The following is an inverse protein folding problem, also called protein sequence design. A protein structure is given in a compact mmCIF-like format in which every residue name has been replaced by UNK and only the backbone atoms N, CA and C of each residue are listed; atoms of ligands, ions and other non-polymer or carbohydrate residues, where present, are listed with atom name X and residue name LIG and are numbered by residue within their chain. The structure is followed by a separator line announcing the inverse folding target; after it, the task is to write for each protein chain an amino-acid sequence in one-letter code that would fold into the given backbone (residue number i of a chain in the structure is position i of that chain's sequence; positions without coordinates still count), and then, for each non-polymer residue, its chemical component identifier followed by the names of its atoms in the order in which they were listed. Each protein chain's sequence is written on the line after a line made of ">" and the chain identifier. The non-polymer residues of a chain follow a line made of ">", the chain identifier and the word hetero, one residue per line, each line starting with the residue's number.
data_IF_571418686899
#
_entry.id   IF_571418686899
#
_cell.length_a   1.000
_cell.length_b   1.000
_cell.length_c   1.000
_cell.angle_alpha   90.00
_cell.angle_beta   90.00
_cell.angle_gamma   90.00
#
_symmetry.space_group_name_H-M   'P 1'
#
loop_
_entity.id
_entity.type
_entity.pdbx_description
1 polymer ?
#
# COMPACT_ATOMS: atom_id res chain seq x y z
N UNK A 1 10.25 21.65 0.86
CA UNK A 1 9.76 22.01 2.29
C UNK A 1 8.37 22.49 1.73
N UNK A 2 7.42 21.24 1.28
CA UNK A 2 6.14 21.61 1.02
C UNK A 2 5.01 21.18 2.59
N UNK A 3 4.52 22.31 2.73
CA UNK A 3 4.02 22.71 4.38
C UNK A 3 3.27 21.48 4.95
N UNK A 4 3.46 21.06 6.18
CA UNK A 4 3.53 20.43 7.08
C UNK A 4 1.61 21.15 7.16
N UNK A 5 0.85 20.28 6.84
CA UNK A 5 -0.49 20.38 6.73
C UNK A 5 -0.73 20.98 8.08
N UNK A 6 -1.55 22.42 7.93
CA UNK A 6 -1.38 23.14 9.35
C UNK A 6 -3.34 23.32 9.58
N UNK A 7 -2.76 22.22 10.03
CA UNK A 7 -3.94 21.54 11.07
C UNK A 7 -3.80 20.15 11.74
N UNK A 8 -2.75 19.55 10.92
CA UNK A 8 -2.75 17.69 11.87
C UNK A 8 -2.21 18.16 12.97
N UNK A 9 -2.86 17.70 14.01
CA UNK A 9 -2.44 17.40 15.53
C UNK A 9 -2.32 16.22 15.51
N UNK A 10 -1.14 15.73 16.28
CA UNK A 10 -0.66 14.33 16.55
C UNK A 10 -1.52 14.03 17.46
N UNK A 11 -1.85 14.45 18.64
CA UNK A 11 -3.05 13.80 19.46
C UNK A 11 -4.24 14.00 19.43
N UNK A 12 -4.49 14.41 18.16
CA UNK A 12 -6.30 14.27 17.44
C UNK A 12 -6.06 13.35 17.11
N UNK A 13 -5.08 13.16 16.14
CA UNK A 13 -4.96 12.14 14.93
C UNK A 13 -4.89 10.58 15.45
N UNK A 14 -4.00 10.44 16.74
CA UNK A 14 -3.67 9.53 17.32
C UNK A 14 -5.04 8.73 17.99
N UNK A 15 -5.94 9.64 18.24
CA UNK A 15 -7.28 9.54 18.74
C UNK A 15 -8.01 8.99 17.62
N UNK A 16 -7.98 9.42 16.43
CA UNK A 16 -8.56 9.22 15.49
C UNK A 16 -8.26 7.77 15.01
N UNK A 17 -7.15 7.29 14.82
CA UNK A 17 -6.53 5.69 14.28
C UNK A 17 -7.54 4.66 15.42
N UNK A 18 -7.21 5.26 16.76
CA UNK A 18 -7.44 4.37 18.04
C UNK A 18 -9.49 4.17 18.16
N UNK A 19 -9.92 5.45 17.63
CA UNK A 19 -11.02 5.17 17.18
C UNK A 19 -11.55 4.47 16.16
N UNK A 20 -10.99 4.44 14.98
CA UNK A 20 -10.76 3.63 14.02
C UNK A 20 -10.99 2.08 14.25
N UNK A 21 -9.43 1.99 14.59
CA UNK A 21 -9.36 0.80 15.50
C UNK A 21 -10.42 -0.08 16.40
N UNK A 22 -10.80 0.87 17.17
CA UNK A 22 -11.68 0.20 18.26
C UNK A 22 -13.15 0.64 17.91
N UNK A 23 -13.48 0.93 16.66
CA UNK A 23 -14.90 0.88 16.43
C UNK A 23 -15.33 0.38 14.64
N UNK A 24 -14.20 0.15 14.02
CA UNK A 24 -14.46 -0.02 12.84
C UNK A 24 -14.77 -1.19 12.24
N UNK A 25 -15.36 -1.44 11.42
CA UNK A 25 -15.15 -3.23 11.20
C UNK A 25 -14.59 -3.27 9.96
N UNK A 26 -13.44 -2.57 9.50
CA UNK A 26 -12.59 -2.95 8.71
C UNK A 26 -12.91 -2.17 7.55
N UNK A 27 -14.12 -1.88 6.84
CA UNK A 27 -13.94 -0.90 6.09
C UNK A 27 -12.88 0.29 5.75
N UNK A 28 -12.36 0.04 4.78
CA UNK A 28 -11.43 1.50 4.67
C UNK A 28 -11.74 2.40 4.63
N UNK A 29 -11.06 3.54 5.40
CA UNK A 29 -11.48 4.76 5.81
C UNK A 29 -9.98 5.95 5.13
N UNK A 30 -9.99 6.62 4.13
CA UNK A 30 -8.97 7.31 3.80
C UNK A 30 -8.65 8.05 4.95
N UNK A 31 -9.50 8.95 6.21
CA UNK A 31 -8.68 9.47 7.17
C UNK A 31 -7.47 8.72 8.20
N UNK A 32 -8.12 8.07 8.19
CA UNK A 32 -7.83 6.49 8.76
C UNK A 32 -6.06 6.59 8.71
N UNK A 33 -5.97 6.22 7.11
CA UNK A 33 -5.08 5.40 6.23
C UNK A 33 -3.57 7.19 6.05
N UNK A 34 -3.77 8.48 5.78
CA UNK A 34 -3.17 9.33 5.86
C UNK A 34 -2.78 9.47 7.42
N UNK A 35 -3.87 9.47 8.72
CA UNK A 35 -2.94 9.63 9.72
C UNK A 35 -1.65 8.54 10.03
N UNK A 36 -1.89 7.45 9.63
CA UNK A 36 -0.86 6.35 9.57
C UNK A 36 0.23 6.95 8.68
N UNK A 37 -0.12 7.77 7.13
CA UNK A 37 0.92 8.05 6.73
C UNK A 37 1.50 9.61 7.29
N UNK A 38 0.92 10.37 8.17
CA UNK A 38 1.44 11.38 9.03
C UNK A 38 2.63 11.06 10.07
N UNK A 39 1.99 9.82 10.66
CA UNK A 39 2.93 9.26 11.92
C UNK A 39 4.20 9.06 11.05
N UNK A 40 3.84 7.94 10.14
CA UNK A 40 5.04 8.00 9.61
C UNK A 40 6.35 8.72 9.25
N UNK A 41 6.08 9.85 8.70
CA UNK A 41 6.45 11.46 7.95
C UNK A 41 7.09 11.62 9.23
N UNK A 42 6.55 11.81 10.29
CA UNK A 42 6.96 12.31 11.87
C UNK A 42 7.85 11.57 12.58
N UNK A 43 7.58 10.48 12.38
CA UNK A 43 8.90 9.50 13.34
C UNK A 43 10.45 9.30 12.16
N UNK A 44 10.06 9.48 10.57
CA UNK A 44 11.06 9.03 10.39
C UNK A 44 11.36 7.20 10.53
N UNK A 45 12.80 7.43 9.57
CA UNK A 45 13.53 5.97 9.30
C UNK A 45 14.15 5.86 10.99
N UNK A 46 14.15 4.57 11.23
CA UNK A 46 13.90 3.22 10.18
C UNK A 46 13.28 2.34 10.75
N UNK A 47 12.22 2.57 11.38
CA UNK A 47 11.28 1.76 12.01
C UNK A 47 10.17 2.62 12.66
N UNK A 48 9.21 3.80 11.69
CA UNK A 48 8.22 4.11 12.09
C UNK A 48 7.20 3.48 12.52
N UNK A 49 6.80 2.40 12.03
CA UNK A 49 5.81 1.50 12.67
C UNK A 49 6.00 1.14 14.00
N UNK A 50 7.06 0.74 14.57
CA UNK A 50 7.55 0.43 15.84
C UNK A 50 6.90 1.90 16.55
N UNK A 51 7.23 2.52 16.48
CA UNK A 51 6.80 3.89 16.94
C UNK A 51 5.68 4.49 16.77
N UNK A 52 5.10 4.03 16.12
CA UNK A 52 3.68 4.15 15.85
C UNK A 52 3.04 3.42 17.01
N UNK A 53 3.41 2.12 17.02
CA UNK A 53 3.00 0.86 17.96
C UNK A 53 2.71 0.89 18.99
N UNK A 54 3.79 1.71 19.73
CA UNK A 54 4.24 2.44 20.93
C UNK A 54 3.44 3.37 21.27
N UNK A 55 3.08 4.45 20.34
CA UNK A 55 2.46 5.61 20.56
C UNK A 55 1.01 5.43 20.65
N UNK A 56 0.51 4.22 19.97
CA UNK A 56 -0.68 4.26 20.30
C UNK A 56 -1.29 3.10 21.73
N UNK A 57 0.06 2.51 21.15
CA UNK A 57 -0.50 1.40 23.18
C UNK A 57 -0.61 2.49 23.81
N UNK A 58 0.77 3.52 24.27
CA UNK A 58 0.29 4.35 25.00
C UNK A 58 -0.86 5.43 25.41
N UNK A 59 -1.20 6.15 24.04
CA UNK A 59 -2.38 6.43 23.91
C UNK A 59 -3.52 5.84 24.71
N UNK A 60 -3.83 5.04 24.11
CA UNK A 60 -4.83 4.14 24.64
C UNK A 60 -5.31 3.70 25.72
N UNK A 61 -4.30 3.78 26.59
CA UNK A 61 -3.67 3.58 28.06
C UNK A 61 -3.90 4.85 28.50
N UNK A 62 -3.57 5.96 28.23
CA UNK A 62 -4.16 7.07 28.61
C UNK A 62 -5.54 7.74 28.51
N UNK A 63 -6.32 7.14 27.17
CA UNK A 63 -7.65 7.02 27.01
C UNK A 63 -8.91 6.23 27.35
N UNK A 64 -8.12 5.13 27.77
CA UNK A 64 -9.10 4.21 28.80
C UNK A 64 -9.37 4.82 30.00
N UNK A 65 -8.48 5.69 30.51
CA UNK A 65 -8.68 6.16 31.83
C UNK A 65 -9.47 7.31 31.99
N UNK A 66 -9.45 8.11 30.86
CA UNK A 66 -9.63 9.27 30.59
C UNK A 66 -10.95 9.95 30.03
N UNK A 67 -11.36 9.03 29.06
CA UNK A 67 -12.41 8.72 27.99
C UNK A 67 -13.28 8.19 28.21
N UNK A 68 -14.88 8.42 28.22
CA UNK A 68 -15.69 7.38 28.95
C UNK A 68 -16.04 6.64 27.58
N UNK A 69 -15.92 7.38 26.09
CA UNK A 69 -15.97 7.06 24.72
C UNK A 69 -14.67 5.33 24.76
N UNK A 70 -13.64 5.60 25.66
CA UNK A 70 -12.83 4.50 25.25
C UNK A 70 -12.78 3.78 26.37
N UNK A 71 -14.10 3.49 27.16
CA UNK A 71 -14.27 2.66 28.29
C UNK A 71 -13.97 1.43 27.72
N UNK A 72 -14.21 0.80 26.98
CA UNK A 72 -13.95 -0.88 26.30
C UNK A 72 -13.14 -0.76 25.48
N UNK A 73 -12.06 -1.19 25.30
CA UNK A 73 -10.92 -1.30 24.21
C UNK A 73 -10.35 -2.25 23.78
N UNK A 74 -11.22 -3.69 24.10
CA UNK A 74 -10.98 -4.64 23.91
C UNK A 74 -10.26 -5.20 22.21
N UNK A 75 -11.40 -4.38 21.60
CA UNK A 75 -11.21 -4.36 20.15
C UNK A 75 -9.51 -3.71 19.61
N UNK A 76 -9.53 -2.35 19.90
CA UNK A 76 -8.25 -1.83 19.40
C UNK A 76 -6.83 -2.23 20.21
N UNK A 77 -7.35 -2.77 21.24
CA UNK A 77 -5.84 -3.58 22.27
C UNK A 77 -5.59 -4.74 21.35
N UNK A 78 -6.63 -5.57 20.85
CA UNK A 78 -6.36 -7.04 20.61
C UNK A 78 -5.93 -6.92 18.90
N UNK A 79 -6.53 -6.05 18.02
CA UNK A 79 -6.23 -5.61 16.63
C UNK A 79 -4.67 -5.44 16.59
N UNK A 80 -4.24 -4.31 17.55
CA UNK A 80 -2.97 -4.18 17.51
C UNK A 80 -1.80 -5.27 17.63
N UNK A 81 -2.21 -6.15 18.40
CA UNK A 81 -1.95 -7.46 19.12
C UNK A 81 -1.81 -8.57 17.92
N UNK A 82 -2.72 -8.88 17.25
CA UNK A 82 -3.14 -9.20 16.29
C UNK A 82 -2.19 -8.93 15.21
N UNK A 83 -2.23 -7.72 14.50
CA UNK A 83 -1.52 -6.98 13.71
C UNK A 83 0.03 -7.52 13.56
N UNK A 84 0.59 -6.77 15.02
CA UNK A 84 2.14 -6.93 14.37
C UNK A 84 2.40 -8.00 15.54
N UNK A 85 1.86 -9.03 16.34
CA UNK A 85 2.75 -10.52 16.72
C UNK A 85 2.11 -11.31 16.25
N UNK A 86 1.12 -11.30 15.26
CA UNK A 86 0.35 -13.02 14.29
C UNK A 86 0.59 -12.27 12.96
N UNK A 87 -0.19 -11.74 12.76
CA UNK A 87 -0.38 -11.28 11.20
C UNK A 87 0.72 -11.44 10.04
N UNK A 88 1.74 -10.08 10.93
CA UNK A 88 2.95 -9.41 10.47
C UNK A 88 3.80 -10.78 9.88
N UNK A 89 4.23 -11.22 11.26
CA UNK A 89 5.03 -12.33 11.14
C UNK A 89 4.63 -13.63 10.51
N UNK A 90 3.45 -14.01 10.24
CA UNK A 90 2.82 -15.36 9.19
C UNK A 90 2.66 -14.81 8.27
N UNK A 91 2.25 -13.49 7.70
CA UNK A 91 2.65 -12.70 5.95
C UNK A 91 4.15 -12.90 5.77
N UNK A 92 4.96 -12.78 6.58
CA UNK A 92 6.56 -12.77 6.41
C UNK A 92 6.52 -14.26 5.72
N UNK A 93 6.38 -14.86 6.46
CA UNK A 93 6.67 -16.56 6.66
C UNK A 93 5.88 -17.20 5.50
N UNK A 94 4.61 -16.09 5.14
CA UNK A 94 3.79 -17.23 3.99
C UNK A 94 4.56 -16.95 2.55
N UNK A 95 5.08 -15.75 2.64
CA UNK A 95 5.75 -14.85 1.52
C UNK A 95 7.40 -15.27 1.89
N UNK A 96 7.54 -15.96 2.35
CA UNK A 96 9.55 -16.12 2.52
C UNK A 96 9.77 -16.76 0.98
N UNK A 97 9.30 -17.27 -0.07
CA UNK A 97 9.96 -17.60 -1.04
C UNK A 97 10.02 -16.03 -1.95
N UNK A 98 8.65 -15.70 -2.31
CA UNK A 98 8.24 -14.29 -3.28
C UNK A 98 9.51 -13.27 -2.57
N UNK A 99 9.44 -13.02 -1.67
CA UNK A 99 9.63 -11.51 -0.60
C UNK A 99 10.82 -11.70 0.67
N UNK A 100 11.21 -12.86 0.55
CA UNK A 100 12.37 -12.22 1.32
C UNK A 100 13.52 -11.90 1.17
N UNK A 101 13.43 -11.06 -0.05
CA UNK A 101 14.77 -10.06 -0.36
C UNK A 101 14.14 -8.63 0.01
N UNK A 102 13.20 -8.55 0.27
CA UNK A 102 12.59 -7.37 1.03
C UNK A 102 12.70 -6.86 2.51
N UNK A 103 13.25 -5.83 2.84
CA UNK A 103 13.67 -5.79 4.71
C UNK A 103 12.24 -5.30 5.00
N UNK A 104 11.74 -4.88 6.22
CA UNK A 104 11.17 -4.76 7.18
C UNK A 104 10.28 -2.88 6.59
N UNK A 105 11.60 -2.30 6.53
CA UNK A 105 11.46 -1.08 5.94
C UNK A 105 10.52 -0.83 4.25
N UNK A 106 11.79 -2.18 3.93
CA UNK A 106 10.94 -1.99 2.28
C UNK A 106 9.11 -1.93 2.31
N UNK A 107 8.69 -3.17 3.46
CA UNK A 107 7.13 -4.16 3.15
C UNK A 107 6.43 -3.14 3.96
N UNK A 108 6.98 -2.70 5.42
CA UNK A 108 5.98 -1.90 6.22
C UNK A 108 6.16 -0.68 6.03
N UNK A 109 5.37 -0.41 4.62
CA UNK A 109 4.99 1.16 4.25
C UNK A 109 3.71 1.30 5.35
N UNK A 110 3.55 3.20 5.16
CA UNK A 110 2.28 3.66 5.74
C UNK A 110 1.21 3.01 5.37
N UNK A 111 0.81 2.96 4.56
CA UNK A 111 -0.49 1.81 3.38
C UNK A 111 -0.63 0.56 3.81
N UNK A 112 0.67 0.17 3.22
CA UNK A 112 0.12 -1.80 3.45
C UNK A 112 0.37 -1.66 5.31
N UNK A 113 0.43 -0.99 6.27
CA UNK A 113 0.20 -1.18 7.42
C UNK A 113 -1.02 -1.16 8.08
N UNK A 114 -1.67 0.25 6.96
CA UNK A 114 -3.19 0.38 7.20
C UNK A 114 -3.98 -0.77 6.19
N UNK A 115 -3.15 -1.82 5.87
CA UNK A 115 -4.05 -2.71 4.98
C UNK A 115 -3.84 -4.00 6.05
N UNK A 116 -3.12 -4.19 6.68
CA UNK A 116 -3.04 -4.84 7.65
C UNK A 116 -3.99 -4.90 9.04
N UNK A 117 -4.33 -3.63 9.51
CA UNK A 117 -4.89 -3.06 10.26
C UNK A 117 -6.80 -3.35 9.65
N UNK A 118 -6.65 -3.34 8.42
CA UNK A 118 -8.16 -3.12 7.62
C UNK A 118 -8.39 -4.67 7.56
N UNK A 119 -7.41 -5.38 7.49
CA UNK A 119 -7.73 -6.92 7.25
C UNK A 119 -7.88 -7.27 8.05
N UNK A 120 -7.63 -7.58 9.47
CA UNK A 120 -7.36 -7.69 10.81
C UNK A 120 -9.04 -7.35 11.55
N UNK A 121 -9.52 -6.24 10.93
CA UNK A 121 -10.73 -5.59 11.44
C UNK A 121 -11.32 -6.29 10.89
N UNK A 122 -11.69 -6.48 9.22
CA UNK A 122 -12.73 -7.35 8.75
C UNK A 122 -12.96 -8.91 8.82
N UNK A 123 -11.85 -9.42 9.63
CA UNK A 123 -12.09 -10.98 10.20
C UNK A 123 -13.48 -10.64 11.06
N UNK A 124 -13.57 -9.72 11.84
CA UNK A 124 -14.32 -9.66 13.24
C UNK A 124 -13.93 -10.56 14.83
N UNK A 125 -14.49 -10.04 15.69
CA UNK A 125 -14.20 -11.33 16.73
C UNK A 125 -14.40 -12.70 16.39
N UNK A 126 -14.66 -13.20 17.94
CA UNK A 126 -13.94 -12.78 18.70
C UNK A 126 -12.11 -13.01 18.48
N UNK A 127 -12.21 -11.61 19.28
CA UNK A 127 -10.35 -11.25 18.76
C UNK A 127 -9.16 -12.19 19.59
N UNK A 128 -9.60 -13.32 20.39
CA UNK A 128 -8.76 -14.39 20.64
C UNK A 128 -8.38 -15.31 19.84
N UNK A 129 -9.45 -15.20 18.69
CA UNK A 129 -8.72 -16.55 17.61
C UNK A 129 -8.06 -15.70 16.85
N UNK A 130 -6.97 -16.23 17.03
CA UNK A 130 -5.82 -15.81 16.08
C UNK A 130 -5.38 -16.85 15.35
N UNK A 131 -5.66 -18.02 15.35
CA UNK A 131 -5.48 -19.08 14.51
C UNK A 131 -6.72 -19.12 12.82
N UNK A 132 -7.30 -18.31 13.25
CA UNK A 132 -8.42 -17.99 12.20
C UNK A 132 -8.35 -16.88 11.61
N UNK A 133 -8.21 -15.33 12.48
CA UNK A 133 -7.96 -14.53 11.82
C UNK A 133 -6.82 -14.35 11.19
N UNK A 134 -5.73 -14.41 11.44
CA UNK A 134 -4.04 -14.43 10.61
C UNK A 134 -4.54 -15.14 9.12
N UNK A 135 -4.92 -16.28 8.80
CA UNK A 135 -4.69 -16.93 7.79
C UNK A 135 -5.78 -16.30 7.12
N UNK A 136 -6.80 -15.77 7.33
CA UNK A 136 -7.81 -15.40 7.06
C UNK A 136 -8.01 -13.95 6.52
N UNK A 137 -7.09 -13.06 7.48
CA UNK A 137 -6.64 -11.89 6.99
C UNK A 137 -5.04 -11.73 6.08
N UNK A 138 -4.53 -12.57 5.85
CA UNK A 138 -3.51 -13.07 4.57
C UNK A 138 -4.32 -13.46 3.32
N UNK A 139 -4.90 -13.99 3.51
CA UNK A 139 -6.34 -14.56 2.39
C UNK A 139 -6.50 -13.19 1.94
N UNK A 140 -6.99 -12.20 2.74
CA UNK A 140 -7.70 -11.07 1.85
C UNK A 140 -7.11 -10.09 1.43
N UNK A 141 -5.57 -10.25 2.12
CA UNK A 141 -4.21 -9.34 1.59
C UNK A 141 -3.75 -9.82 0.17
N UNK A 142 -3.73 -11.33 0.24
CA UNK A 142 -3.28 -11.69 -1.10
C UNK A 142 -4.28 -11.53 -2.16
N UNK A 143 -4.35 -10.25 -2.98
CA UNK A 143 -5.62 -10.63 -3.84
C UNK A 143 -5.06 -9.70 -4.97
N UNK A 144 -3.49 -10.06 -5.40
CA UNK A 144 -3.01 -9.68 -6.78
C UNK A 144 -2.01 -10.73 -7.48
N UNK A 145 -2.11 -11.38 -8.64
CA UNK A 145 -1.18 -12.27 -8.72
C UNK A 145 -0.46 -11.26 -9.99
N UNK A 146 -1.29 -10.39 -10.71
CA UNK A 146 -0.54 -9.47 -11.99
C UNK A 146 -1.01 -10.67 -13.08
N UNK A 147 -0.42 -10.65 -14.43
CA UNK A 147 -0.16 -11.59 -15.45
C UNK A 147 0.11 -12.58 -15.42
N UNK A 148 -0.35 -13.66 -15.40
CA UNK A 148 -0.13 -15.85 -14.92
C UNK A 148 -0.69 -15.83 -16.42
N UNK A 149 0.31 -16.21 -17.04
CA UNK A 149 0.20 -17.46 -18.48
C UNK A 149 -0.42 -18.79 -18.45
N UNK A 150 -1.46 -19.05 -18.27
CA UNK A 150 -1.75 -20.59 -17.80
C UNK A 150 -1.39 -21.38 -18.76
N UNK A 151 -0.64 -22.01 -18.91
CA UNK A 151 -0.80 -23.16 -20.16
C UNK A 151 -2.06 -24.19 -19.99
N UNK A 152 -2.57 -24.18 -21.11
CA UNK A 152 -3.83 -25.10 -21.06
C UNK A 152 -3.38 -26.34 -21.48
N UNK A 153 -3.60 -27.16 -20.21
CA UNK A 153 -3.23 -28.56 -20.88
C UNK A 153 -4.60 -29.65 -20.98
N UNK A 154 -4.67 -30.04 -22.45
CA UNK A 154 -6.06 -30.82 -22.43
C UNK A 154 -6.51 -31.87 -21.05
N UNK A 155 -5.62 -32.01 -20.45
CA UNK A 155 -6.42 -33.28 -19.29
C UNK A 155 -6.68 -32.16 -18.16
N UNK A 156 -6.54 -31.12 -17.82
CA UNK A 156 -7.34 -30.79 -16.31
C UNK A 156 -7.86 -29.24 -16.24
N UNK A 157 -8.90 -29.63 -16.54
CA UNK A 157 -10.05 -28.42 -16.30
C UNK A 157 -9.88 -27.78 -14.77
N UNK A 158 -9.18 -26.50 -14.79
CA UNK A 158 -8.69 -25.72 -13.71
C UNK A 158 -7.87 -25.49 -13.32
N UNK A 159 -7.06 -23.86 -13.78
CA UNK A 159 -5.57 -23.69 -13.48
C UNK A 159 -5.90 -22.04 -12.33
N UNK A 160 -6.75 -22.57 -11.28
CA UNK A 160 -6.74 -21.64 -10.23
C UNK A 160 -5.03 -21.40 -9.53
N UNK A 161 -4.93 -19.80 -9.34
CA UNK A 161 -3.77 -19.45 -8.82
C UNK A 161 -3.26 -20.54 -7.49
N UNK A 162 -2.29 -20.71 -7.25
CA UNK A 162 -1.58 -20.74 -5.94
C UNK A 162 -2.09 -20.00 -5.30
N UNK A 163 -2.13 -19.93 -4.06
CA UNK A 163 -2.86 -19.15 -2.76
C UNK A 163 -1.75 -18.11 -2.96
N UNK A 164 -0.51 -18.92 -2.74
CA UNK A 164 0.87 -18.21 -2.66
C UNK A 164 1.36 -17.15 -3.54
N UNK A 165 0.95 -17.65 -4.78
CA UNK A 165 1.46 -16.72 -5.97
C UNK A 165 0.92 -15.30 -5.67
N UNK A 166 -0.48 -15.14 -4.63
CA UNK A 166 -0.96 -13.87 -5.14
C UNK A 166 -0.44 -13.27 -3.78
N UNK A 167 -0.29 -11.54 -4.16
CA UNK A 167 0.52 -10.73 -2.97
C UNK A 167 -0.39 -9.95 -2.51
N UNK A 168 0.17 -9.30 -1.45
CA UNK A 168 -0.51 -7.70 -1.40
C UNK A 168 0.23 -6.52 -1.90
N UNK A 169 -0.09 -6.13 -3.22
CA UNK A 169 0.46 -4.73 -3.64
C UNK A 169 0.73 -4.03 -2.54
N UNK A 170 1.87 -2.91 -2.37
CA UNK A 170 2.17 -2.02 -1.68
C UNK A 170 1.52 -0.68 -2.10
N UNK A 171 0.98 -0.31 -1.49
CA UNK A 171 -0.16 0.86 -2.07
C UNK A 171 0.95 1.92 -1.76
N UNK A 172 1.08 2.94 -2.83
CA UNK A 172 1.92 4.19 -3.27
C UNK A 172 1.21 5.44 -3.37
N UNK A 173 -0.24 5.21 -3.29
CA UNK A 173 -1.46 6.46 -3.33
C UNK A 173 -2.56 5.66 -3.00
N UNK A 174 -3.24 6.35 -2.04
CA UNK A 174 -4.92 5.48 -1.87
C UNK A 174 -5.98 7.33 -2.11
N UNK A 175 -6.83 6.78 -2.88
CA UNK A 175 -7.98 7.99 -2.94
C UNK A 175 -8.19 8.56 -1.90
N UNK A 176 -8.21 9.77 -1.39
CA UNK A 176 -8.76 10.61 -0.24
C UNK A 176 -7.44 10.54 0.79
N UNK A 177 -6.65 9.43 0.36
CA UNK A 177 -5.29 9.82 2.07
C UNK A 177 -4.41 10.08 1.06
N UNK A 178 -4.21 10.45 0.15
CA UNK A 178 -3.17 11.05 -1.05
C UNK A 178 -1.88 10.06 -0.97
N UNK A 179 -0.59 10.53 -1.17
CA UNK A 179 0.67 9.65 -1.43
C UNK A 179 1.08 9.22 -0.40
N UNK A 180 1.63 7.64 0.05
CA UNK A 180 2.24 7.28 0.80
C UNK A 180 4.03 7.88 1.05
N UNK A 181 3.91 8.27 2.05
CA UNK A 181 5.20 8.51 3.00
C UNK A 181 5.91 7.80 2.72
N UNK A 182 6.90 7.99 2.09
CA UNK A 182 8.47 6.92 1.29
C UNK A 182 9.29 7.08 0.64
N UNK A 183 10.36 6.11 -0.06
CA UNK A 183 11.51 6.06 -0.82
C UNK A 183 10.66 6.98 -1.96
N UNK A 184 9.38 6.39 -2.36
CA UNK A 184 8.79 6.69 -3.96
C UNK A 184 7.90 7.92 -3.86
N UNK A 185 7.95 8.85 -2.86
CA UNK A 185 6.85 9.66 -2.32
C UNK A 185 6.86 10.78 -3.41
N UNK A 186 7.77 11.71 -3.79
CA UNK A 186 7.90 12.82 -4.10
C UNK A 186 8.33 12.46 -5.76
N UNK A 187 8.37 11.41 -6.15
CA UNK A 187 8.21 10.94 -7.81
C UNK A 187 6.53 10.62 -7.68
N UNK A 188 6.14 9.99 -7.20
CA UNK A 188 4.70 9.38 -6.93
C UNK A 188 3.64 10.85 -7.14
N UNK A 189 3.87 11.58 -5.54
CA UNK A 189 3.22 12.93 -5.51
C UNK A 189 3.80 13.74 -7.21
N UNK A 190 4.56 13.97 -7.67
CA UNK A 190 4.70 15.03 -8.76
C UNK A 190 4.30 14.33 -10.35
N UNK A 191 4.17 12.51 -10.04
CA UNK A 191 3.71 12.13 -11.30
C UNK A 191 2.08 11.97 -11.07
N UNK A 192 1.61 11.98 -10.29
CA UNK A 192 -0.07 12.31 -9.92
C UNK A 192 -0.40 13.90 -10.01
N UNK A 193 0.33 14.95 -10.01
CA UNK A 193 0.47 16.27 -10.07
C UNK A 193 0.26 16.77 -11.77
N UNK A 194 1.37 15.66 -12.29
CA UNK A 194 1.64 15.95 -13.94
C UNK A 194 -0.02 15.45 -14.75
N UNK A 195 -0.11 14.23 -14.20
CA UNK A 195 -1.44 13.58 -14.68
C UNK A 195 -2.58 14.40 -14.36
N UNK A 196 -2.53 14.99 -13.21
CA UNK A 196 -3.69 16.03 -13.17
C UNK A 196 -3.64 17.26 -14.00
N UNK A 197 -2.78 17.70 -14.23
CA UNK A 197 -2.78 18.86 -15.56
C UNK A 197 -2.34 18.85 -17.01
N UNK A 198 -1.91 17.35 -17.31
CA UNK A 198 -2.54 16.94 -18.66
C UNK A 198 -3.71 16.92 -19.39
N UNK A 199 -3.27 17.41 -20.87
CA UNK A 199 -4.64 17.79 -21.58
C UNK A 199 -5.36 16.47 -21.66
N UNK A 200 -6.67 17.20 -21.17
CA UNK A 200 -7.55 16.11 -21.49
C UNK A 200 -8.07 15.21 -22.56
N UNK A 201 -7.29 15.49 -24.10
CA UNK A 201 -7.22 14.68 -24.96
C UNK A 201 -6.34 13.58 -25.00
N UNK A 202 -5.04 13.90 -24.57
CA UNK A 202 -3.97 13.01 -24.32
C UNK A 202 -4.56 11.85 -22.93
N UNK A 203 -5.15 12.08 -22.72
CA UNK A 203 -5.83 11.52 -21.05
C UNK A 203 -6.76 10.37 -21.69
N UNK A 204 -7.73 10.85 -22.78
CA UNK A 204 -8.51 10.63 -23.37
C UNK A 204 -7.91 9.35 -24.18
N UNK A 205 -6.94 9.89 -25.01
CA UNK A 205 -6.63 8.65 -26.07
C UNK A 205 -5.77 7.76 -25.21
N UNK A 206 -5.03 7.71 -24.11
CA UNK A 206 -4.58 6.93 -23.33
C UNK A 206 -5.73 6.29 -22.45
N UNK A 207 -6.87 6.09 -22.65
CA UNK A 207 -7.83 5.69 -22.04
C UNK A 207 -8.00 5.56 -20.54
N UNK A 208 -7.42 6.62 -19.85
CA UNK A 208 -6.75 6.74 -18.75
C UNK A 208 -7.79 8.24 -17.89
N UNK A 209 -8.43 7.43 -16.72
CA UNK A 209 -8.96 8.68 -15.78
C UNK A 209 -8.55 8.81 -14.45
N UNK A 210 -7.88 9.76 -13.93
CA UNK A 210 -7.55 10.02 -12.55
C UNK A 210 -8.17 9.79 -11.55
N UNK A 211 -9.42 10.43 -11.93
CA UNK A 211 -10.83 10.16 -11.17
C UNK A 211 -11.36 8.51 -11.03
N UNK A 212 -10.83 7.96 -11.59
CA UNK A 212 -11.19 6.10 -11.35
C UNK A 212 -9.85 5.44 -10.88
N UNK A 213 -9.13 5.98 -10.77
CA UNK A 213 -7.55 5.40 -9.79
C UNK A 213 -8.07 5.73 -8.08
N UNK A 214 -8.27 4.56 -7.55
CA UNK A 214 -8.64 4.36 -6.13
C UNK A 214 -7.23 3.80 -5.54
N UNK A 215 -6.20 3.13 -6.16
CA UNK A 215 -5.12 2.87 -5.99
C UNK A 215 -4.15 3.10 -6.91
N UNK A 216 -2.58 3.45 -6.09
CA UNK A 216 -1.30 3.13 -7.20
C UNK A 216 -1.09 2.08 -6.20
N UNK A 217 0.19 1.19 -6.75
CA UNK A 217 0.52 0.28 -5.85
C UNK A 217 1.98 -0.43 -6.49
N UNK A 218 3.15 -0.56 -5.90
CA UNK A 218 3.99 -1.30 -6.46
C UNK A 218 3.69 -2.71 -5.89
N UNK A 219 4.26 -3.95 -7.01
CA UNK A 219 4.99 -5.08 -6.68
C UNK A 219 5.71 -5.54 -5.73
N UNK A 220 5.45 -6.08 -4.69
CA UNK A 220 6.44 -6.15 -3.95
C UNK A 220 7.48 -7.63 -4.20
N UNK A 221 7.12 -7.91 -5.20
CA UNK A 221 8.62 -8.99 -5.71
C UNK A 221 9.24 -8.76 -6.47
N UNK A 222 10.38 -9.56 -6.54
CA UNK A 222 11.46 -9.47 -7.37
C UNK A 222 11.08 -9.13 -8.86
N UNK A 223 12.00 -8.32 -9.76
CA UNK A 223 12.27 -8.31 -10.90
C UNK A 223 13.25 -9.45 -11.28
N UNK A 224 12.38 -10.82 -11.94
CA UNK A 224 13.44 -12.09 -12.37
C UNK A 224 13.45 -11.91 -13.74
N UNK A 225 14.29 -11.22 -14.47
CA UNK A 225 14.92 -11.13 -15.81
C UNK A 225 14.60 -12.65 -16.69
N UNK A 226 14.77 -13.51 -16.35
CA UNK A 226 14.45 -15.24 -17.11
C UNK A 226 13.13 -15.29 -16.88
N UNK A 227 11.96 -14.69 -16.17
CA UNK A 227 10.54 -15.02 -15.78
C UNK A 227 10.00 -15.26 -17.36
N UNK A 228 9.35 -16.15 -17.58
CA UNK A 228 8.93 -15.79 -19.06
C UNK A 228 7.52 -14.78 -18.90
N UNK A 229 7.47 -14.04 -17.82
CA UNK A 229 5.97 -12.83 -18.01
C UNK A 229 7.05 -11.86 -18.35
N UNK A 230 8.06 -11.36 -18.37
CA UNK A 230 8.83 -10.73 -18.17
C UNK A 230 9.15 -10.17 -19.73
N UNK A 231 9.05 -10.91 -20.69
CA UNK A 231 9.32 -11.33 -21.80
C UNK A 231 8.06 -10.66 -22.50
N UNK A 232 6.79 -10.51 -22.43
CA UNK A 232 5.59 -9.56 -22.42
C UNK A 232 6.04 -8.37 -22.92
N UNK A 233 5.62 -7.44 -23.98
CA UNK A 233 5.69 -5.95 -24.04
C UNK A 233 5.11 -5.48 -22.96
N UNK A 234 5.41 -4.63 -22.29
CA UNK A 234 5.41 -3.47 -21.66
C UNK A 234 4.83 -4.26 -19.68
N UNK A 235 5.06 -5.40 -19.46
CA UNK A 235 4.73 -6.38 -18.07
C UNK A 235 5.46 -5.72 -17.05
N UNK A 236 7.11 -5.57 -17.57
CA UNK A 236 7.93 -4.66 -16.81
C UNK A 236 7.00 -3.57 -16.28
N UNK A 237 6.73 -2.86 -16.93
CA UNK A 237 6.11 -1.04 -16.70
C UNK A 237 4.97 -1.09 -15.47
N UNK A 238 4.02 -2.48 -15.62
CA UNK A 238 2.84 -2.31 -14.81
C UNK A 238 2.16 -2.77 -15.31
N UNK A 239 0.77 -2.64 -14.88
CA UNK A 239 -0.32 -3.41 -15.18
C UNK A 239 -1.73 -2.94 -14.36
N UNK A 240 -3.05 -2.31 -14.76
CA UNK A 240 -4.49 -2.42 -14.30
C UNK A 240 -4.47 -3.80 -13.60
N UNK A 241 -5.05 -3.78 -12.60
CA UNK A 241 -5.30 -4.72 -11.71
C UNK A 241 -6.44 -5.57 -11.86
N UNK A 242 -6.56 -6.92 -12.80
CA UNK A 242 -8.06 -7.26 -13.02
C UNK A 242 -9.08 -7.95 -12.18
N UNK A 243 -8.50 -8.12 -10.78
CA UNK A 243 -9.29 -8.24 -9.91
C UNK A 243 -9.91 -7.40 -8.99
N UNK A 244 -9.89 -5.92 -9.46
CA UNK A 244 -9.70 -4.42 -8.57
C UNK A 244 -10.60 -3.64 -9.74
N UNK A 245 -11.86 -3.95 -9.57
CA UNK A 245 -13.01 -3.30 -10.83
C UNK A 245 -14.12 -2.57 -9.88
N UNK A 246 -14.90 -1.51 -10.31
CA UNK A 246 -15.73 -1.20 -9.90
C UNK A 246 -17.11 -1.58 -10.18
N UNK A 247 -18.41 -1.37 -9.77
CA UNK A 247 -19.43 -1.88 -10.66
C UNK A 247 -19.77 -1.49 -11.93
N UNK A 248 -19.32 -0.88 -12.34
CA UNK A 248 -19.06 -0.77 -14.31
C UNK A 248 -17.96 -1.48 -14.88
N UNK A 249 -17.24 -2.56 -14.36
CA UNK A 249 -16.15 -3.22 -15.09
C UNK A 249 -15.00 -2.63 -15.49
N UNK A 250 -14.70 -1.28 -14.74
CA UNK A 250 -13.55 -0.12 -14.79
C UNK A 250 -12.60 -0.66 -13.84
N UNK A 251 -10.87 -0.45 -13.97
CA UNK A 251 -10.55 -0.77 -13.33
C UNK A 251 -10.14 0.43 -12.22
N UNK A 252 -9.77 -0.14 -11.27
CA UNK A 252 -9.56 0.97 -9.65
C UNK A 252 -8.01 0.83 -9.49
N UNK A 253 -7.48 0.27 -9.61
CA UNK A 253 -6.21 -0.06 -8.91
C UNK A 253 -5.39 -0.08 -9.86
N UNK A 254 -3.87 0.31 -10.20
CA UNK A 254 -2.65 0.36 -10.77
C UNK A 254 -1.42 -0.29 -10.08
N UNK A 255 -1.10 -1.37 -10.40
CA UNK A 255 0.70 -1.94 -10.00
C UNK A 255 1.43 -1.79 -11.21
N UNK A 256 2.25 -1.00 -10.50
CA UNK A 256 3.39 -1.01 -10.99
C UNK A 256 4.69 -1.58 -10.71
N UNK A 257 6.02 -2.17 -11.44
CA UNK A 257 7.02 -2.77 -11.07
C UNK A 257 7.97 -1.94 -9.92
N UNK A 258 8.37 -2.67 -8.95
CA UNK A 258 9.57 -1.88 -8.02
C UNK A 258 10.98 -2.02 -9.25
N UNK A 259 11.08 -2.54 -10.01
CA UNK A 259 12.01 -2.00 -10.77
C UNK A 259 12.09 -0.65 -11.58
N UNK A 260 11.01 -0.14 -12.08
CA UNK A 260 11.07 1.30 -13.01
C UNK A 260 10.81 2.42 -11.91
N UNK A 261 10.43 2.35 -10.82
CA UNK A 261 10.29 3.41 -9.72
C UNK A 261 11.75 2.99 -9.00
N UNK A 262 12.75 2.66 -8.55
CA UNK A 262 13.87 1.90 -8.25
C UNK A 262 14.79 2.41 -9.37
N UNK A 263 14.93 2.36 -10.45
CA UNK A 263 15.41 3.15 -11.88
C UNK A 263 15.52 4.73 -12.00
N UNK A 264 14.05 4.88 -11.94
CA UNK A 264 14.01 6.54 -11.64
C UNK A 264 14.30 7.01 -10.41
N UNK A 265 14.72 6.54 -9.19
CA UNK A 265 15.35 6.61 -8.04
C UNK A 265 16.64 6.82 -8.55
N UNK A 266 17.50 5.87 -8.82
CA UNK A 266 18.60 5.82 -8.81
C UNK A 266 19.03 7.05 -9.97
N UNK A 267 18.22 6.90 -10.76
CA UNK A 267 18.47 8.51 -12.23
C UNK A 267 18.85 10.01 -10.85
N UNK A 268 18.01 9.94 -10.34
CA UNK A 268 17.57 10.99 -9.23
C UNK A 268 18.54 11.16 -8.28
N UNK A 269 19.56 10.04 -7.35
CA UNK A 269 20.02 10.31 -6.43
C UNK A 269 21.57 9.76 -6.78
N UNK A 270 22.33 9.67 -8.09
CA UNK A 270 23.45 9.34 -8.62
C UNK A 270 23.62 10.53 -10.19
N UNK A 271 22.68 10.89 -10.82
CA UNK A 271 23.32 12.15 -11.33
C UNK A 271 23.37 13.31 -11.20
N UNK A 272 24.34 13.88 -11.48
CA UNK A 272 25.29 14.68 -11.05
C UNK A 272 25.24 15.64 -12.18
N UNK A 273 25.41 17.40 -12.01
CA UNK A 273 25.09 18.34 -12.59
C UNK A 273 23.29 19.09 -13.17
N UNK A 274 22.67 18.60 -13.62
CA UNK A 274 21.42 19.54 -13.01
C UNK A 274 20.94 19.42 -11.67
N UNK A 275 20.25 20.29 -11.68
CA UNK A 275 19.22 20.67 -10.20
C UNK A 275 18.17 19.37 -10.15
N UNK A 276 18.23 18.71 -8.98
CA UNK A 276 17.43 17.67 -8.09
C UNK A 276 15.75 17.80 -8.35
N UNK A 277 15.44 18.79 -8.86
CA UNK A 277 14.07 19.46 -8.89
C UNK A 277 13.61 19.19 -10.63
N UNK A 278 14.81 19.13 -11.13
CA UNK A 278 14.81 19.20 -13.02
C UNK A 278 14.58 17.66 -12.84
N UNK A 279 15.23 16.68 -11.89
CA UNK A 279 15.62 15.26 -11.83
C UNK A 279 14.10 14.75 -11.77
N UNK A 280 13.43 15.21 -11.10
CA UNK A 280 12.64 14.77 -10.21
C UNK A 280 11.64 14.85 -10.85
N UNK A 281 11.43 15.88 -11.75
CA UNK A 281 10.50 15.77 -12.99
C UNK A 281 10.58 15.80 -14.12
N UNK A 282 11.81 14.90 -14.44
CA UNK A 282 12.42 14.07 -15.56
C UNK A 282 11.63 12.72 -15.48
N UNK A 283 11.80 12.19 -14.03
CA UNK A 283 11.11 10.98 -13.36
C UNK A 283 9.90 10.95 -13.83
N UNK A 284 9.42 11.75 -12.43
CA UNK A 284 8.17 12.11 -12.64
C UNK A 284 7.41 11.99 -13.83
N UNK A 285 7.70 13.28 -14.98
CA UNK A 285 7.44 12.66 -16.61
C UNK A 285 7.27 11.39 -17.22
N UNK A 286 8.63 10.74 -16.85
CA UNK A 286 8.49 9.37 -16.99
C UNK A 286 7.41 8.35 -16.91
N UNK A 287 7.55 8.36 -16.03
CA UNK A 287 6.29 7.49 -14.73
C UNK A 287 5.09 8.15 -15.25
N UNK A 288 4.76 9.31 -15.38
CA UNK A 288 3.18 9.94 -15.99
C UNK A 288 3.31 8.98 -17.30
N UNK A 289 4.02 9.26 -18.11
CA UNK A 289 4.11 8.60 -19.73
C UNK A 289 4.16 6.62 -19.52
N UNK A 290 4.73 6.43 -18.38
CA UNK A 290 4.69 4.47 -18.23
C UNK A 290 3.27 4.21 -17.62
N UNK A 291 2.38 5.34 -16.97
CA UNK A 291 1.00 5.28 -16.53
C UNK A 291 0.20 4.79 -17.83
N UNK A 292 0.42 6.15 -18.72
CA UNK A 292 -0.39 6.25 -19.95
C UNK A 292 -0.23 5.09 -21.16
N UNK A 293 0.64 4.30 -20.83
CA UNK A 293 1.13 3.29 -22.36
C UNK A 293 0.46 2.06 -21.56
#
# INVERSE_FOLDING_TARGET
>A
MEQVGAGWDPDVAAREVLGYLNFSQGTPDPRFQRNISEFYRRFGEPEPWNRLHHLLHDTLGKLRDSSPTFRDVEQAQSVMSLVFEKVLPAYRTHHQDLLFHLSDSDLLQPFFLARLFEAVLTQGGPWAEADRIAPDAIGLLNDFVGHRPVPVLETRPKHEPYDHERVRPIPLYIRGAGVAVGKYHDVVARTLDLLSKTDPSILAQAHFSLDLLDELAVDPRAYDFSHPVNQRPNYQFGEWDPHCLDNQARYRRLVVRSVVLDALLDRIDHTSGPPRAELLFEAAAALAGTILM
#
